data_IF_571859694066
#
_entry.id   IF_571859694066
#
_cell.length_a   1.000
_cell.length_b   1.000
_cell.length_c   1.000
_cell.angle_alpha   90.00
_cell.angle_beta   90.00
_cell.angle_gamma   90.00
#
_symmetry.space_group_name_H-M   'P 1'
#
loop_
_entity.id
_entity.type
_entity.pdbx_description
1 polymer ?
#
# COMPACT_ATOMS: atom_id res chain seq x y z
N UNK A 1 45.88 -14.41 -54.35
CA UNK A 1 44.55 -15.21 -53.87
C UNK A 1 43.95 -15.26 -52.24
N UNK A 2 43.02 -14.53 -51.82
CA UNK A 2 42.17 -14.59 -50.51
C UNK A 2 42.85 -13.28 -49.55
N UNK A 3 42.54 -12.39 -49.17
CA UNK A 3 41.36 -12.12 -48.35
C UNK A 3 40.54 -12.48 -47.43
N UNK A 4 40.03 -12.33 -46.02
CA UNK A 4 39.71 -11.41 -45.46
C UNK A 4 40.02 -11.06 -44.44
N UNK A 5 39.91 -9.68 -43.40
CA UNK A 5 40.28 -9.02 -41.83
C UNK A 5 39.21 -10.15 -41.62
N UNK A 6 39.12 -10.59 -39.97
CA UNK A 6 38.31 -11.19 -38.91
C UNK A 6 37.91 -10.33 -38.04
N UNK A 7 36.41 -9.37 -38.65
CA UNK A 7 35.46 -9.18 -37.92
C UNK A 7 35.23 -9.52 -36.53
N UNK A 8 35.40 -8.97 -35.51
CA UNK A 8 35.35 -9.03 -34.29
C UNK A 8 33.94 -7.94 -33.97
N UNK A 9 32.92 -8.72 -34.07
CA UNK A 9 31.31 -8.29 -33.56
C UNK A 9 30.92 -8.46 -32.21
N UNK A 10 31.50 -7.26 -31.43
CA UNK A 10 30.85 -7.09 -30.18
C UNK A 10 29.70 -6.87 -30.31
N UNK A 11 28.66 -7.97 -29.66
CA UNK A 11 26.95 -7.49 -29.31
C UNK A 11 27.13 -6.65 -28.25
N UNK A 12 26.89 -5.87 -28.27
CA UNK A 12 26.26 -5.00 -27.45
C UNK A 12 24.83 -4.85 -26.69
N UNK A 13 24.68 -5.22 -25.90
CA UNK A 13 23.28 -5.68 -25.09
C UNK A 13 23.02 -4.08 -24.79
N UNK A 14 22.10 -4.24 -25.77
CA UNK A 14 21.15 -2.52 -25.17
C UNK A 14 20.13 -3.02 -23.73
N UNK A 15 20.48 -2.37 -22.48
CA UNK A 15 19.81 -2.64 -21.41
C UNK A 15 18.18 -1.83 -22.08
N UNK A 16 17.32 -2.28 -21.91
CA UNK A 16 15.97 -1.87 -21.98
C UNK A 16 15.52 -1.29 -20.42
N UNK A 17 15.45 -0.15 -20.47
CA UNK A 17 15.20 0.41 -18.98
C UNK A 17 13.73 0.27 -19.19
N UNK A 18 13.32 -1.23 -17.99
CA UNK A 18 12.14 -1.13 -17.73
C UNK A 18 11.77 -0.02 -16.93
N UNK A 19 11.21 0.77 -17.47
CA UNK A 19 10.28 1.98 -16.48
C UNK A 19 9.30 0.70 -15.71
N UNK A 20 9.54 1.03 -14.72
CA UNK A 20 8.90 1.02 -13.15
C UNK A 20 7.20 1.60 -13.51
N UNK A 21 6.21 0.37 -13.64
CA UNK A 21 4.92 1.06 -13.65
C UNK A 21 4.64 1.90 -12.90
N UNK A 22 3.84 3.26 -13.31
CA UNK A 22 3.69 4.08 -12.14
C UNK A 22 2.52 3.27 -11.50
N UNK A 23 2.73 3.39 -9.53
CA UNK A 23 1.77 2.89 -8.43
C UNK A 23 0.43 3.62 -8.68
N UNK A 24 -0.62 2.81 -8.90
CA UNK A 24 -2.10 3.25 -9.00
C UNK A 24 -2.99 2.83 -7.83
N UNK A 25 -4.22 3.09 -7.84
CA UNK A 25 -5.16 2.00 -7.16
C UNK A 25 -5.33 1.35 -8.07
N UNK A 26 -5.88 1.52 -9.60
CA UNK A 26 -6.26 0.38 -10.31
C UNK A 26 -5.56 -0.44 -10.76
N UNK A 27 -4.14 0.20 -10.73
CA UNK A 27 -2.97 -0.66 -11.48
C UNK A 27 -2.54 -1.28 -10.62
N UNK A 28 -2.48 -1.38 -9.37
CA UNK A 28 -1.56 -2.15 -8.42
C UNK A 28 -2.05 -1.99 -7.22
N UNK A 29 -2.50 -0.96 -6.22
CA UNK A 29 -3.04 -1.64 -5.04
C UNK A 29 -4.49 -1.95 -4.77
N UNK A 30 -5.25 -2.05 -5.75
CA UNK A 30 -6.52 -2.94 -5.78
C UNK A 30 -6.07 -4.38 -5.77
N UNK A 31 -5.51 -4.75 -6.76
CA UNK A 31 -4.95 -6.04 -6.66
C UNK A 31 -4.27 -6.56 -5.32
N UNK A 32 -3.46 -5.95 -4.90
CA UNK A 32 -2.68 -6.11 -3.29
C UNK A 32 -4.20 -6.17 -2.32
N UNK A 33 -4.57 -5.42 -2.41
CA UNK A 33 -5.82 -5.05 -1.73
C UNK A 33 -6.78 -6.04 -1.53
N UNK A 34 -7.48 -6.76 -2.80
CA UNK A 34 -8.11 -8.02 -3.22
C UNK A 34 -7.35 -8.91 -2.88
N UNK A 35 -6.81 -9.46 -2.96
CA UNK A 35 -5.10 -10.34 -2.51
C UNK A 35 -5.28 -10.79 -0.61
N UNK A 36 -5.11 -9.52 -0.32
CA UNK A 36 -4.68 -9.51 0.98
C UNK A 36 -5.37 -9.18 1.92
N UNK A 37 -6.55 -8.24 1.74
CA UNK A 37 -7.32 -7.22 2.79
C UNK A 37 -9.37 -7.41 2.04
N UNK A 38 -9.36 -7.85 1.45
CA UNK A 38 -10.85 -7.66 0.53
C UNK A 38 -11.57 -9.05 1.46
N UNK A 39 -11.56 -9.98 2.20
CA UNK A 39 -11.95 -11.02 3.25
C UNK A 39 -13.07 -10.68 4.25
N UNK A 40 -12.66 -8.99 4.81
CA UNK A 40 -12.20 -8.62 6.07
C UNK A 40 -12.53 -7.21 5.68
N UNK A 41 -12.51 -6.80 4.40
CA UNK A 41 -12.97 -5.00 4.39
C UNK A 41 -13.47 -5.14 3.08
N UNK A 42 -14.31 -6.12 2.16
CA UNK A 42 -14.83 -6.03 0.92
C UNK A 42 -16.83 -5.70 1.35
N UNK A 43 -17.47 -6.03 0.09
CA UNK A 43 -18.74 -5.45 0.17
C UNK A 43 -19.52 -6.16 1.34
N UNK A 44 -19.28 -7.01 1.96
CA UNK A 44 -20.00 -7.23 2.60
C UNK A 44 -19.29 -7.05 4.11
N UNK A 45 -18.70 -6.15 4.25
CA UNK A 45 -18.21 -5.62 5.67
C UNK A 45 -18.96 -3.99 5.48
N UNK A 46 -18.95 -3.77 6.90
CA UNK A 46 -20.06 -2.29 7.28
C UNK A 46 -19.17 -1.31 6.00
N UNK A 47 -20.16 -0.07 6.28
CA UNK A 47 -19.34 1.28 6.21
C UNK A 47 -18.86 1.46 7.66
N UNK A 48 -17.65 2.45 7.61
CA UNK A 48 -17.15 2.77 8.70
C UNK A 48 -17.93 3.76 9.80
N UNK A 49 -18.88 4.17 9.41
CA UNK A 49 -19.87 5.14 10.93
C UNK A 49 -21.15 3.52 11.54
N UNK A 50 -20.84 2.60 10.60
CA UNK A 50 -21.76 1.75 11.20
C UNK A 50 -20.56 0.62 11.57
N UNK A 51 -19.33 0.33 11.21
CA UNK A 51 -18.96 -0.67 11.99
C UNK A 51 -18.23 0.17 13.25
N UNK A 52 -18.04 1.65 13.66
CA UNK A 52 -18.16 2.23 14.56
C UNK A 52 -19.21 2.03 15.71
N UNK A 53 -20.76 2.05 15.33
CA UNK A 53 -21.62 2.33 15.87
C UNK A 53 -21.84 0.83 16.66
N UNK A 54 -21.19 -0.62 16.28
CA UNK A 54 -21.08 -1.80 16.87
C UNK A 54 -20.05 -2.58 16.50
N UNK A 55 -18.79 -1.61 16.73
CA UNK A 55 -17.44 -2.84 16.43
C UNK A 55 -17.52 -3.78 17.47
N UNK A 56 -17.91 -4.41 18.45
CA UNK A 56 -17.73 -5.35 19.19
C UNK A 56 -18.52 -6.27 18.20
N UNK A 57 -19.39 -6.25 17.67
CA UNK A 57 -20.29 -7.56 16.87
C UNK A 57 -19.24 -7.57 15.57
N UNK A 58 -19.01 -6.57 14.88
CA UNK A 58 -18.10 -6.81 13.75
C UNK A 58 -16.78 -7.66 13.96
N UNK A 59 -16.10 -7.07 14.80
CA UNK A 59 -14.65 -7.84 15.38
C UNK A 59 -14.76 -9.05 15.97
N UNK A 60 -15.83 -9.73 16.24
CA UNK A 60 -16.12 -10.98 16.71
C UNK A 60 -16.65 -11.55 15.65
N UNK A 61 -17.17 -11.55 14.64
CA UNK A 61 -16.99 -11.99 12.93
C UNK A 61 -15.85 -12.02 12.23
N UNK A 62 -14.58 -11.14 12.92
CA UNK A 62 -13.82 -11.22 12.04
C UNK A 62 -13.59 -10.28 11.04
N UNK A 63 -14.83 -9.10 11.22
CA UNK A 63 -14.85 -8.43 9.98
C UNK A 63 -14.86 -6.95 10.13
N UNK A 64 -13.67 -6.09 9.58
CA UNK A 64 -13.80 -4.95 9.52
C UNK A 64 -14.49 -3.82 9.12
N UNK A 65 -14.47 -2.70 8.57
CA UNK A 65 -15.16 -1.94 7.99
C UNK A 65 -14.55 -1.89 6.10
N UNK A 66 -15.44 -1.50 5.60
CA UNK A 66 -15.52 -1.37 3.83
C UNK A 66 -14.36 -0.66 3.52
N UNK A 67 -13.28 -0.83 2.55
CA UNK A 67 -11.97 -0.40 2.26
C UNK A 67 -11.55 -0.74 0.35
N UNK A 68 -12.77 -1.67 -0.17
CA UNK A 68 -12.31 -2.51 -1.01
C UNK A 68 -12.46 -1.39 -2.34
N UNK A 69 -13.10 -0.34 -2.46
CA UNK A 69 -12.70 0.49 -3.14
C UNK A 69 -11.90 2.08 -3.04
N UNK A 70 -11.31 2.48 -4.19
CA UNK A 70 -10.45 3.92 -3.71
C UNK A 70 -11.02 4.93 -2.44
N UNK A 71 -12.73 4.95 -3.00
CA UNK A 71 -13.41 6.02 -2.08
C UNK A 71 -13.55 5.40 -0.78
N UNK A 72 -13.13 4.29 -0.43
CA UNK A 72 -13.50 3.47 0.90
C UNK A 72 -12.45 3.59 1.53
N UNK A 73 -11.09 3.58 0.85
CA UNK A 73 -9.70 3.47 1.12
C UNK A 73 -9.02 4.47 1.50
N UNK A 74 -9.65 5.79 0.89
CA UNK A 74 -8.95 7.09 0.74
C UNK A 74 -9.06 7.72 2.32
N UNK A 75 -10.34 7.75 2.71
CA UNK A 75 -10.75 8.32 4.05
C UNK A 75 -9.46 7.73 5.40
N UNK A 76 -9.02 6.74 5.22
CA UNK A 76 -7.53 6.34 6.18
C UNK A 76 -6.26 6.21 5.72
N UNK A 77 -6.03 7.13 4.63
CA UNK A 77 -5.06 8.36 3.97
C UNK A 77 -4.98 9.07 4.41
N UNK A 78 -6.23 9.96 4.08
CA UNK A 78 -6.76 11.57 4.06
C UNK A 78 -7.15 11.70 5.52
N UNK A 79 -8.32 12.61 4.67
CA UNK A 79 -9.40 13.08 5.77
C UNK A 79 -10.22 11.97 5.92
N UNK A 80 -11.12 11.58 7.05
CA UNK A 80 -11.54 11.83 8.65
C UNK A 80 -10.24 11.14 9.45
N UNK A 81 -9.87 9.97 8.66
CA UNK A 81 -8.87 9.22 9.63
C UNK A 81 -7.54 8.97 9.28
N UNK A 82 -6.76 10.13 9.45
CA UNK A 82 -5.60 10.26 8.64
C UNK A 82 -4.20 9.48 9.31
N UNK A 83 -3.42 9.06 8.33
CA UNK A 83 -2.60 8.09 9.10
C UNK A 83 -3.36 6.91 9.57
N UNK A 84 -3.92 6.48 9.74
CA UNK A 84 -4.87 5.31 9.99
C UNK A 84 -4.02 4.17 8.71
N UNK A 85 -4.53 4.19 7.81
CA UNK A 85 -3.85 3.10 6.98
C UNK A 85 -2.44 2.76 7.04
N UNK A 86 -1.62 4.18 7.15
CA UNK A 86 -0.10 3.84 7.53
C UNK A 86 0.34 3.43 8.82
N UNK A 87 -0.73 3.44 9.79
CA UNK A 87 -0.09 3.32 11.18
C UNK A 87 -0.49 1.84 11.07
N UNK A 88 -1.47 0.87 10.31
CA UNK A 88 -1.81 -0.17 10.49
C UNK A 88 -0.99 -0.91 9.73
N UNK A 89 -0.42 -0.65 9.08
CA UNK A 89 0.64 -0.96 7.51
C UNK A 89 1.80 -1.44 7.93
N UNK A 90 2.32 0.02 9.10
CA UNK A 90 3.56 0.29 9.46
C UNK A 90 4.68 -0.84 9.97
N UNK A 91 5.49 -1.43 9.62
CA UNK A 91 6.53 -2.64 10.41
C UNK A 91 6.95 -2.09 11.52
N UNK A 92 7.04 -1.21 12.07
CA UNK A 92 7.51 -1.06 13.26
C UNK A 92 9.24 -0.79 13.17
N UNK A 93 9.93 -0.49 12.07
CA UNK A 93 10.95 0.07 12.37
C UNK A 93 11.28 1.41 12.41
N UNK A 94 10.50 2.19 12.69
CA UNK A 94 10.48 3.39 13.21
C UNK A 94 9.55 3.74 14.55
N UNK A 95 9.52 2.92 14.91
CA UNK A 95 8.70 3.17 16.75
C UNK A 95 9.49 2.72 17.58
N UNK A 96 9.48 3.62 18.69
CA UNK A 96 10.25 3.52 19.91
C UNK A 96 10.12 2.15 20.54
N UNK A 97 8.46 1.42 20.58
CA UNK A 97 8.84 0.10 20.69
C UNK A 97 9.02 -1.07 19.68
N UNK A 98 9.19 -0.92 18.50
CA UNK A 98 9.76 -1.41 17.06
C UNK A 98 8.40 -2.47 16.84
N UNK A 99 7.19 -1.93 17.74
CA UNK A 99 5.79 -2.95 16.90
C UNK A 99 5.00 -2.27 15.80
N UNK A 100 5.13 -3.74 15.07
CA UNK A 100 4.45 -3.32 13.94
C UNK A 100 2.82 -3.39 14.16
N UNK A 101 2.43 -2.02 12.69
CA UNK A 101 0.61 -2.03 12.79
C UNK A 101 0.19 -3.63 12.80
N UNK A 102 -1.02 -3.82 13.62
CA UNK A 102 -1.70 -5.24 13.97
C UNK A 102 -2.24 -4.76 12.24
N UNK A 103 -2.18 -4.84 10.90
CA UNK A 103 -2.64 -5.27 9.69
C UNK A 103 -0.92 -5.20 8.75
N UNK A 104 0.23 -5.01 9.42
CA UNK A 104 1.14 -5.59 8.55
C UNK A 104 1.16 -7.33 8.27
N UNK A 105 0.58 -7.94 9.29
CA UNK A 105 1.15 -9.58 8.79
C UNK A 105 0.30 -9.83 7.85
N UNK A 106 -0.56 -9.16 7.51
CA UNK A 106 -1.80 -9.14 6.47
C UNK A 106 -1.40 -9.16 4.92
N UNK A 107 -0.02 -8.47 4.82
CA UNK A 107 0.67 -7.92 3.83
C UNK A 107 1.48 -9.02 2.89
N UNK A 108 1.30 -10.05 3.45
CA UNK A 108 2.27 -11.30 2.62
C UNK A 108 2.63 -12.51 3.65
N UNK A 109 2.90 -13.86 3.09
CA UNK A 109 2.34 -14.96 3.48
C UNK A 109 3.70 -15.08 4.69
N UNK A 110 4.94 -14.50 4.17
CA UNK A 110 6.27 -13.90 4.51
C UNK A 110 6.68 -12.72 4.70
N UNK A 111 7.68 -12.46 4.80
CA UNK A 111 8.43 -10.77 5.83
C UNK A 111 8.71 -10.42 4.40
N UNK A 112 9.27 -10.98 2.88
CA UNK A 112 9.85 -11.00 2.14
C UNK A 112 8.54 -10.35 1.24
N UNK A 113 7.24 -11.23 1.18
CA UNK A 113 6.21 -10.41 0.61
C UNK A 113 5.53 -9.55 1.22
N UNK A 114 5.22 -9.22 2.73
CA UNK A 114 5.04 -8.21 3.65
C UNK A 114 6.11 -6.82 3.41
N UNK A 115 6.95 -6.96 3.22
CA UNK A 115 8.19 -6.00 2.72
C UNK A 115 7.64 -5.59 1.80
N UNK A 116 7.66 -6.31 0.48
CA UNK A 116 7.36 -6.14 -1.32
C UNK A 116 6.58 -5.16 -1.16
N UNK A 117 4.98 -5.62 -0.39
CA UNK A 117 3.78 -5.17 -0.68
C UNK A 117 3.38 -3.61 0.49
N UNK A 118 4.41 -3.46 1.48
CA UNK A 118 4.57 -2.72 2.23
C UNK A 118 5.30 -1.62 1.30
N UNK A 119 6.15 -1.75 0.67
CA UNK A 119 6.57 -0.71 -0.74
C UNK A 119 5.63 -0.07 -1.43
N UNK A 120 5.10 -0.86 -2.17
CA UNK A 120 4.28 -1.00 -2.85
C UNK A 120 3.43 0.28 -2.30
N UNK A 121 1.99 -0.02 -0.85
CA UNK A 121 1.62 1.06 -0.21
C UNK A 121 2.32 2.43 0.05
N UNK A 122 3.79 2.32 0.54
CA UNK A 122 4.62 3.65 1.22
C UNK A 122 4.73 4.88 -0.35
N UNK A 123 5.00 3.72 -1.85
CA UNK A 123 5.21 4.81 -2.52
C UNK A 123 3.79 5.16 -3.33
N UNK A 124 2.77 4.62 -3.77
CA UNK A 124 1.21 5.17 -3.88
C UNK A 124 0.99 5.88 -2.69
N UNK A 125 0.95 5.77 -1.18
CA UNK A 125 0.47 6.81 -0.16
C UNK A 125 1.61 8.32 -0.93
N UNK A 126 2.80 7.86 -1.28
CA UNK A 126 3.86 9.13 -1.09
C UNK A 126 4.45 9.32 0.73
N UNK A 127 3.79 10.48 1.06
CA UNK A 127 4.34 10.47 2.84
C UNK A 127 3.65 9.72 3.94
N UNK A 128 4.69 9.12 3.98
CA UNK A 128 4.27 7.80 5.05
C UNK A 128 4.06 8.66 6.67
N UNK A 129 2.94 9.16 6.60
CA UNK A 129 2.96 10.17 7.81
C UNK A 129 1.87 8.97 8.69
N UNK A 130 2.65 8.87 9.84
CA UNK A 130 1.54 8.11 11.29
C UNK A 130 1.07 9.03 11.88
N UNK A 131 1.07 10.13 12.10
CA UNK A 131 -0.21 11.61 12.46
C UNK A 131 -1.42 11.18 12.42
N UNK A 132 -2.12 11.37 13.50
CA UNK A 132 -3.39 11.79 13.25
C UNK A 132 -4.23 12.52 12.88
N UNK A 133 -5.58 12.96 12.00
CA UNK A 133 -5.91 14.16 11.63
C UNK A 133 -5.77 15.37 12.48
N UNK A 134 -5.32 15.11 13.97
CA UNK A 134 -5.67 16.54 14.85
C UNK A 134 -4.32 17.19 15.01
N UNK A 135 -3.17 16.36 14.03
CA UNK A 135 -1.52 16.64 14.24
C UNK A 135 -1.33 17.03 12.62
N UNK A 136 -1.90 16.33 12.05
CA UNK A 136 -1.46 16.54 10.58
C UNK A 136 -1.24 18.00 9.78
N UNK A 137 -0.44 18.36 9.67
CA UNK A 137 -0.66 19.94 8.71
C UNK A 137 -0.82 19.42 7.38
N UNK A 138 -1.55 20.85 6.86
CA UNK A 138 -1.78 20.81 5.15
C UNK A 138 -0.66 20.64 4.49
N UNK A 139 0.43 21.04 4.58
CA UNK A 139 1.71 20.21 4.12
C UNK A 139 2.34 19.12 3.91
N UNK A 140 1.50 17.88 4.47
CA UNK A 140 1.90 17.13 5.13
C UNK A 140 0.74 16.48 4.32
N UNK A 141 -0.33 16.52 4.38
CA UNK A 141 -1.65 16.06 3.52
C UNK A 141 -1.53 16.61 1.83
N UNK A 142 -0.84 17.35 1.35
CA UNK A 142 -0.33 17.91 -0.07
C UNK A 142 0.75 16.79 -0.39
N UNK A 143 1.35 16.46 0.72
CA UNK A 143 2.25 15.56 -0.10
C UNK A 143 1.94 14.34 -0.01
N UNK A 144 0.44 13.53 -0.43
CA UNK A 144 -0.43 12.62 -0.48
C UNK A 144 -0.04 12.59 -1.78
N UNK A 145 0.11 11.13 -2.42
CA UNK A 145 -0.13 11.05 -3.55
C UNK A 145 -1.21 10.42 -4.39
N UNK A 146 -1.36 9.04 -3.34
CA UNK A 146 -2.55 8.08 -3.56
C UNK A 146 -3.67 8.39 -5.02
N UNK A 147 -2.56 8.12 -5.85
CA UNK A 147 -2.71 8.15 -7.29
C UNK A 147 -4.06 7.12 -8.17
N UNK A 148 -5.14 7.19 -8.86
CA UNK A 148 -6.11 6.51 -8.92
C UNK A 148 -5.72 5.12 -10.20
#
# INVERSE_FOLDING_TARGET
MKNVFAAAALAALAAIPVQADEITWSGTISHVFEKHCIACHGSAAPEYADFKKDKAAWLKKGIGMRMETYSHLLPFVGWPNSGALMRRLDDGTGSIDGKPGNMYLHLGSDERERQANLAIFKQWVGNWNLKKWSDVSKSELNNLKVKY
#
